data_IF_765756814442
#
_entry.id   IF_765756814442
#
_cell.length_a   1.000
_cell.length_b   1.000
_cell.length_c   1.000
_cell.angle_alpha   90.00
_cell.angle_beta   90.00
_cell.angle_gamma   90.00
#
_symmetry.space_group_name_H-M   'P 1'
#
loop_
_entity.id
_entity.type
_entity.pdbx_description
1 polymer ?
#
# COMPACT_ATOMS: atom_id res chain seq x y z
N UNK A 1 10.28 -38.85 1.62
CA UNK A 1 10.67 -37.91 1.75
C UNK A 1 11.63 -37.31 1.78
N UNK A 2 13.13 -36.85 0.49
CA UNK A 2 14.42 -37.05 0.91
C UNK A 2 15.06 -35.45 1.12
N UNK A 3 13.91 -34.69 1.40
CA UNK A 3 14.23 -33.34 1.68
C UNK A 3 13.61 -32.24 2.50
N UNK A 4 14.28 -31.89 3.91
CA UNK A 4 13.57 -31.53 4.67
C UNK A 4 14.25 -30.01 4.62
N UNK A 5 13.33 -28.52 4.88
CA UNK A 5 13.27 -27.26 4.47
C UNK A 5 12.64 -26.66 5.79
N UNK A 6 13.32 -26.21 7.10
CA UNK A 6 13.07 -25.31 7.85
C UNK A 6 13.30 -23.83 7.72
N UNK A 7 11.94 -23.50 6.49
CA UNK A 7 12.41 -22.04 6.61
C UNK A 7 11.98 -20.53 7.35
N UNK A 8 12.22 -19.82 7.58
CA UNK A 8 11.70 -18.55 8.23
C UNK A 8 11.18 -17.39 7.79
N UNK A 9 9.93 -17.55 7.80
CA UNK A 9 9.27 -16.39 7.36
C UNK A 9 9.68 -14.83 7.80
N UNK A 10 10.49 -13.58 7.71
CA UNK A 10 9.98 -12.62 8.07
C UNK A 10 9.05 -11.92 7.60
N UNK A 11 8.44 -10.78 8.77
CA UNK A 11 7.27 -9.75 8.60
C UNK A 11 7.96 -8.94 9.15
N UNK A 12 8.52 -7.80 8.87
CA UNK A 12 8.48 -6.48 9.31
C UNK A 12 7.86 -5.04 9.16
N UNK A 13 7.39 -4.57 10.10
CA UNK A 13 6.35 -3.45 9.71
C UNK A 13 6.54 -2.37 10.52
N UNK A 14 6.16 -1.15 9.97
CA UNK A 14 6.73 0.30 10.69
C UNK A 14 5.31 1.19 10.68
N UNK A 15 5.09 2.01 11.63
CA UNK A 15 3.68 3.03 10.77
C UNK A 15 4.14 3.97 11.82
N UNK A 16 4.31 5.31 10.92
CA UNK A 16 3.90 6.57 11.92
C UNK A 16 2.67 7.62 11.62
N UNK A 17 2.36 7.99 12.85
CA UNK A 17 1.21 9.16 12.66
C UNK A 17 1.56 10.56 13.59
N UNK A 18 1.38 11.46 12.38
CA UNK A 18 1.65 12.80 13.03
C UNK A 18 -0.34 13.08 13.14
N UNK A 19 -0.32 14.03 14.07
CA UNK A 19 -1.84 14.93 14.49
C UNK A 19 -1.19 16.19 14.93
N UNK A 20 -1.93 17.53 14.19
CA UNK A 20 -1.76 18.86 14.40
C UNK A 20 -3.46 19.15 14.71
N UNK A 21 -3.98 19.83 15.77
CA UNK A 21 -5.20 20.09 15.88
C UNK A 21 -4.96 21.40 16.14
N UNK A 22 -5.80 22.66 15.38
CA UNK A 22 -5.60 24.30 15.62
C UNK A 22 -7.45 24.68 15.91
N UNK A 23 -7.36 25.48 16.97
CA UNK A 23 -8.27 26.38 17.28
C UNK A 23 -8.30 27.66 16.88
N UNK A 24 -8.66 27.74 15.45
CA UNK A 24 -9.28 29.31 15.14
C UNK A 24 -9.68 30.34 15.17
N UNK A 25 -10.69 29.51 16.25
CA UNK A 25 -11.65 30.39 17.23
C UNK A 25 -12.69 29.51 17.88
N UNK A 26 -13.40 30.33 18.88
CA UNK A 26 -14.53 29.33 19.40
C UNK A 26 -15.57 28.44 18.40
N UNK A 27 -15.47 29.03 17.11
CA UNK A 27 -16.73 28.83 15.94
C UNK A 27 -15.66 28.12 14.94
N UNK A 28 -14.24 27.85 14.93
CA UNK A 28 -13.79 27.31 13.78
C UNK A 28 -12.53 26.36 14.47
N UNK A 29 -12.34 25.02 14.42
CA UNK A 29 -11.33 23.92 14.67
C UNK A 29 -11.53 23.57 13.06
N UNK A 30 -9.92 22.96 12.99
CA UNK A 30 -9.62 22.23 12.14
C UNK A 30 -8.16 21.10 12.81
N UNK A 31 -8.36 20.09 11.93
CA UNK A 31 -7.37 18.95 12.30
C UNK A 31 -6.74 18.74 11.23
N UNK A 32 -5.36 18.46 11.21
CA UNK A 32 -4.74 17.92 10.00
C UNK A 32 -4.00 16.78 10.76
N UNK A 33 -4.45 15.48 9.85
CA UNK A 33 -3.37 14.32 10.35
C UNK A 33 -2.93 13.94 9.20
N UNK A 34 -1.32 13.26 9.22
CA UNK A 34 -0.42 12.34 8.28
C UNK A 34 -0.23 11.27 8.78
N UNK A 35 0.21 9.60 8.19
CA UNK A 35 0.15 8.31 8.12
C UNK A 35 1.26 8.23 7.53
N UNK A 36 1.75 7.16 7.74
CA UNK A 36 2.89 6.62 6.99
C UNK A 36 2.95 5.34 7.40
N UNK A 37 2.70 3.80 6.54
CA UNK A 37 3.45 2.66 7.12
C UNK A 37 4.31 1.99 6.37
N UNK A 38 5.02 1.15 6.18
CA UNK A 38 5.39 0.33 5.28
C UNK A 38 5.88 -1.07 6.14
N UNK A 39 5.36 -1.96 5.34
CA UNK A 39 5.66 -3.82 5.34
C UNK A 39 6.52 -4.77 4.49
N UNK A 40 7.17 -5.32 5.04
CA UNK A 40 8.18 -5.76 4.22
C UNK A 40 8.03 -7.64 4.66
N UNK A 41 7.22 -8.34 3.67
CA UNK A 41 7.21 -9.68 4.20
C UNK A 41 8.16 -10.43 3.32
N UNK A 42 8.94 -11.54 3.64
CA UNK A 42 9.85 -12.63 2.92
C UNK A 42 8.82 -13.48 2.72
N UNK A 43 8.46 -13.97 2.28
CA UNK A 43 7.15 -15.63 1.75
C UNK A 43 7.85 -16.02 0.70
N UNK A 44 7.34 -17.79 1.18
CA UNK A 44 7.23 -18.64 -0.18
C UNK A 44 8.70 -19.49 -0.20
N UNK A 45 9.81 -18.88 0.37
CA UNK A 45 11.76 -18.70 0.26
C UNK A 45 11.41 -20.70 0.68
N UNK A 46 10.85 -21.30 -0.31
CA UNK A 46 11.59 -23.00 0.35
C UNK A 46 12.15 -23.48 0.53
N UNK A 47 13.44 -23.11 -0.31
CA UNK A 47 14.84 -23.30 0.16
C UNK A 47 15.98 -22.54 0.63
N UNK A 48 15.76 -21.67 1.21
CA UNK A 48 16.47 -20.07 2.07
C UNK A 48 17.53 -20.03 0.88
N UNK A 49 17.03 -19.67 -0.13
CA UNK A 49 17.95 -19.30 -1.75
C UNK A 49 17.35 -18.24 -2.67
N UNK A 50 18.05 -18.08 -3.25
CA UNK A 50 17.47 -17.13 -4.90
C UNK A 50 16.58 -17.87 -5.59
N UNK A 51 16.13 -19.32 -5.43
CA UNK A 51 15.62 -19.64 -6.06
C UNK A 51 13.52 -19.84 -6.25
N UNK A 52 13.40 -19.40 -4.35
CA UNK A 52 12.01 -19.97 -4.82
C UNK A 52 11.62 -18.61 -3.72
N UNK A 53 10.51 -17.73 -3.50
CA UNK A 53 9.76 -16.90 -3.02
C UNK A 53 10.09 -15.67 -3.47
N UNK A 54 9.44 -14.60 -2.69
CA UNK A 54 9.22 -12.95 -3.27
C UNK A 54 9.67 -12.37 -1.47
N UNK A 55 9.80 -10.93 -2.15
CA UNK A 55 9.46 -9.97 -1.10
C UNK A 55 8.34 -9.31 -1.04
N UNK A 56 7.66 -9.12 -0.62
CA UNK A 56 6.48 -8.45 -1.00
C UNK A 56 6.84 -6.85 -0.09
N UNK A 57 6.33 -6.03 -0.33
CA UNK A 57 6.57 -4.41 -0.19
C UNK A 57 5.37 -3.95 0.16
N UNK A 58 4.61 -3.53 0.79
CA UNK A 58 3.37 -2.38 0.77
C UNK A 58 4.00 -1.52 1.40
N UNK A 59 3.78 -0.32 1.31
CA UNK A 59 3.84 1.24 1.45
C UNK A 59 2.84 1.68 1.28
N UNK A 60 2.10 2.63 2.68
CA UNK A 60 0.87 3.53 2.75
C UNK A 60 1.09 4.80 3.44
N UNK A 61 0.56 6.16 2.21
CA UNK A 61 0.36 6.77 2.91
C UNK A 61 -0.86 7.85 2.76
N UNK A 62 -1.30 8.73 4.35
CA UNK A 62 -2.41 8.92 3.84
C UNK A 62 -1.90 10.39 4.41
N UNK A 63 -3.47 11.74 3.88
CA UNK A 63 -3.22 13.00 4.39
C UNK A 63 -4.71 12.97 4.75
N UNK A 64 -5.01 13.58 5.28
CA UNK A 64 -6.25 13.78 5.86
C UNK A 64 -6.40 15.83 6.60
N UNK A 65 -7.38 16.70 6.09
CA UNK A 65 -7.69 17.88 7.02
C UNK A 65 -9.31 17.63 7.14
N UNK A 66 -9.36 17.98 8.13
CA UNK A 66 -10.82 18.34 8.90
C UNK A 66 -10.99 19.31 9.27
N UNK A 67 -12.12 20.35 8.64
CA UNK A 67 -12.80 21.57 9.29
C UNK A 67 -14.11 21.24 9.43
N UNK A 68 -14.12 22.06 11.14
CA UNK A 68 -15.50 22.18 11.86
C UNK A 68 -15.63 23.62 11.85
N UNK A 69 -16.56 24.14 11.39
CA UNK A 69 -17.22 25.34 11.35
C UNK A 69 -18.67 25.46 11.86
N UNK A 70 -18.68 26.44 13.29
CA UNK A 70 -19.92 26.35 13.57
C UNK A 70 -21.07 27.40 13.27
N UNK A 71 -21.45 28.07 12.69
CA UNK A 71 -22.39 29.20 11.89
C UNK A 71 -23.17 30.02 13.45
N UNK A 72 -23.33 29.00 13.89
CA UNK A 72 -24.17 29.04 15.03
C UNK A 72 -25.27 27.92 15.70
N UNK A 73 -25.11 28.25 17.50
CA UNK A 73 -26.00 26.97 17.80
C UNK A 73 -26.96 26.21 17.27
N UNK A 74 -27.53 26.02 15.86
CA UNK A 74 -28.23 25.49 15.71
C UNK A 74 -27.84 25.07 14.16
N UNK A 75 -26.08 25.43 13.90
CA UNK A 75 -26.04 25.10 12.13
C UNK A 75 -24.48 24.73 12.59
N UNK A 76 -23.93 23.82 12.39
CA UNK A 76 -22.39 23.11 12.06
C UNK A 76 -22.30 22.36 11.00
N UNK A 77 -21.09 22.86 10.15
CA UNK A 77 -20.31 22.70 9.04
C UNK A 77 -19.60 21.21 9.15
N UNK A 78 -19.02 20.60 8.74
CA UNK A 78 -17.84 19.64 8.70
C UNK A 78 -17.54 19.07 7.38
N UNK A 79 -16.29 19.46 6.93
CA UNK A 79 -15.66 19.27 5.77
C UNK A 79 -14.16 18.92 5.76
N UNK A 80 -14.54 17.38 5.19
CA UNK A 80 -12.74 16.91 5.55
C UNK A 80 -12.05 16.10 3.87
N UNK A 81 -11.35 17.07 3.92
CA UNK A 81 -10.99 16.00 2.63
C UNK A 81 -9.48 15.20 3.11
N UNK A 82 -9.64 14.06 2.02
CA UNK A 82 -8.13 13.37 2.19
C UNK A 82 -7.73 12.56 1.00
N UNK A 83 -6.64 11.98 1.28
CA UNK A 83 -5.58 11.56 0.19
C UNK A 83 -5.13 10.13 0.58
N UNK A 84 -5.46 8.85 -0.08
CA UNK A 84 -4.15 7.89 0.27
C UNK A 84 -3.85 7.15 -0.75
N UNK A 85 -2.34 7.09 -0.79
CA UNK A 85 -1.69 5.65 -1.71
C UNK A 85 -1.30 4.69 -1.33
N UNK A 86 -1.44 3.56 -2.16
CA UNK A 86 -1.42 2.38 -1.14
C UNK A 86 -0.82 2.09 -2.50
N UNK A 87 0.72 1.18 -1.88
CA UNK A 87 1.93 1.08 -3.18
C UNK A 87 2.05 -0.92 -2.60
N UNK A 88 1.72 -1.37 -3.21
CA UNK A 88 1.98 -2.98 -2.94
C UNK A 88 2.59 -3.48 -4.44
N UNK A 89 3.81 -4.47 -3.96
CA UNK A 89 4.99 -4.65 -5.12
C UNK A 89 5.55 -6.05 -4.71
N UNK A 90 6.12 -7.20 -5.24
CA UNK A 90 6.42 -7.90 -5.12
C UNK A 90 8.39 -8.01 -6.28
N UNK A 91 8.67 -7.89 -5.36
CA UNK A 91 10.48 -7.79 -5.66
C UNK A 91 10.80 -9.80 -5.78
N UNK A 92 11.47 -10.01 -7.04
CA UNK A 92 12.03 -11.84 -6.87
C UNK A 92 13.33 -11.50 -6.21
N UNK A 93 13.99 -12.71 -5.30
CA UNK A 93 14.95 -12.43 -4.81
C UNK A 93 15.94 -12.71 -5.53
N UNK A 94 15.69 -13.56 -6.61
CA UNK A 94 16.84 -13.54 -7.86
C UNK A 94 17.12 -12.36 -8.85
N UNK A 95 16.52 -11.38 -7.67
CA UNK A 95 16.74 -9.99 -9.06
C UNK A 95 18.18 -9.52 -9.00
N UNK A 96 18.86 -8.99 -10.49
CA UNK A 96 19.87 -8.81 -10.89
C UNK A 96 20.94 -10.48 -10.87
N UNK A 97 20.72 -11.75 -11.08
CA UNK A 97 21.34 -12.82 -10.68
C UNK A 97 21.40 -12.87 -12.14
N UNK A 98 22.78 -13.32 -12.49
CA UNK A 98 22.95 -13.30 -14.10
C UNK A 98 23.07 -15.12 -14.41
N UNK A 99 21.78 -15.68 -14.88
CA UNK A 99 21.32 -17.26 -15.08
C UNK A 99 22.14 -17.49 -16.42
N UNK A 100 23.52 -16.54 -16.66
CA UNK A 100 23.85 -17.38 -17.77
C UNK A 100 25.25 -17.91 -16.77
N UNK A 101 25.42 -17.76 -15.68
CA UNK A 101 26.55 -18.55 -14.80
C UNK A 101 25.45 -20.22 -14.50
N UNK A 102 24.32 -20.46 -14.64
CA UNK A 102 23.89 -21.74 -14.75
C UNK A 102 23.95 -22.32 -15.98
N UNK A 103 24.66 -21.96 -17.08
CA UNK A 103 24.67 -22.49 -18.07
C UNK A 103 23.77 -22.27 -19.14
N UNK A 104 22.83 -21.06 -18.82
CA UNK A 104 22.22 -20.59 -19.60
C UNK A 104 23.09 -20.30 -20.89
N UNK A 105 22.21 -19.99 -22.34
CA UNK A 105 23.12 -19.36 -23.44
C UNK A 105 23.29 -17.45 -22.99
N UNK A 106 24.43 -16.92 -23.04
CA UNK A 106 24.76 -15.76 -22.76
C UNK A 106 23.57 -14.84 -23.43
N UNK A 107 23.34 -15.45 -24.80
CA UNK A 107 21.96 -14.33 -25.65
C UNK A 107 21.25 -14.34 -24.99
N UNK A 108 20.38 -15.22 -24.52
CA UNK A 108 19.25 -15.55 -23.48
C UNK A 108 19.34 -14.28 -22.48
N UNK A 109 20.54 -14.48 -21.91
CA UNK A 109 20.55 -13.44 -20.41
C UNK A 109 20.50 -11.83 -21.00
N UNK A 110 21.15 -11.37 -22.62
CA UNK A 110 21.59 -10.55 -22.39
C UNK A 110 20.28 -9.55 -23.54
N UNK A 111 19.61 -10.82 -23.87
CA UNK A 111 18.10 -10.22 -24.34
C UNK A 111 17.26 -9.80 -23.38
N UNK A 112 17.46 -10.50 -22.04
CA UNK A 112 16.89 -10.59 -21.11
C UNK A 112 15.72 -8.91 -20.30
N UNK A 113 14.61 -8.46 -20.38
CA UNK A 113 14.42 -7.17 -19.88
C UNK A 113 15.10 -6.56 -18.46
N UNK A 114 14.90 -8.30 -17.90
CA UNK A 114 15.31 -8.29 -16.13
C UNK A 114 16.26 -9.45 -15.79
N UNK A 115 17.48 -9.47 -15.28
CA UNK A 115 18.19 -10.65 -15.24
C UNK A 115 17.92 -10.97 -13.27
N UNK A 116 16.72 -11.92 -14.06
CA UNK A 116 16.44 -13.10 -12.75
C UNK A 116 16.64 -14.27 -13.12
N UNK A 117 16.53 -15.48 -12.21
CA UNK A 117 16.26 -16.78 -12.05
C UNK A 117 14.89 -17.06 -12.81
N UNK A 118 15.02 -17.85 -14.24
CA UNK A 118 14.06 -18.00 -14.65
C UNK A 118 12.73 -19.01 -13.86
N UNK A 119 11.85 -18.71 -14.53
CA UNK A 119 11.09 -19.82 -13.94
C UNK A 119 11.01 -20.97 -14.89
N UNK A 120 11.47 -22.55 -13.99
CA UNK A 120 11.45 -23.55 -14.57
C UNK A 120 9.96 -24.40 -13.92
N UNK A 121 9.27 -24.89 -14.63
CA UNK A 121 8.09 -25.51 -14.62
C UNK A 121 8.66 -27.01 -14.59
N UNK A 122 8.20 -27.90 -13.56
CA UNK A 122 8.67 -29.25 -13.50
C UNK A 122 7.45 -30.05 -12.90
N UNK A 123 7.68 -31.48 -14.14
CA UNK A 123 6.45 -31.91 -14.19
C UNK A 123 6.65 -32.97 -12.55
N UNK A 124 6.01 -33.28 -12.04
CA UNK A 124 5.36 -33.65 -10.46
C UNK A 124 6.91 -32.85 -9.62
N UNK A 125 6.95 -32.00 -9.91
CA UNK A 125 7.88 -31.50 -8.76
C UNK A 125 7.31 -29.64 -8.37
N UNK A 126 7.84 -28.70 -7.46
CA UNK A 126 7.97 -27.25 -7.32
C UNK A 126 8.22 -26.95 -8.31
N UNK A 127 7.76 -25.74 -8.85
CA UNK A 127 8.63 -24.87 -9.15
C UNK A 127 9.59 -24.37 -8.54
N UNK A 128 10.96 -23.64 -9.59
CA UNK A 128 11.88 -23.50 -9.50
C UNK A 128 11.84 -21.87 -9.97
N UNK A 129 12.21 -20.88 -9.49
CA UNK A 129 11.57 -19.80 -10.24
C UNK A 129 10.76 -18.68 -9.03
N UNK A 130 10.33 -17.36 -9.53
CA UNK A 130 9.13 -16.73 -8.71
C UNK A 130 8.91 -15.80 -10.26
N UNK A 131 7.28 -15.84 -10.07
CA UNK A 131 6.58 -14.84 -10.14
C UNK A 131 6.59 -13.32 -9.71
N UNK A 132 6.60 -12.19 -10.78
CA UNK A 132 6.48 -10.89 -9.61
C UNK A 132 7.48 -9.80 -10.46
N UNK A 133 7.16 -8.86 -9.59
CA UNK A 133 8.07 -7.65 -10.28
C UNK A 133 7.63 -6.42 -10.57
N UNK A 134 5.77 -6.53 -10.50
CA UNK A 134 4.92 -5.55 -10.56
C UNK A 134 4.69 -4.55 -9.34
N UNK A 135 4.98 -3.12 -9.55
CA UNK A 135 4.55 -2.24 -8.39
C UNK A 135 3.26 -1.42 -8.91
N UNK A 136 1.95 -1.33 -8.02
CA UNK A 136 0.76 -1.29 -8.73
C UNK A 136 0.65 -0.39 -7.38
N UNK A 137 0.47 1.48 -7.74
CA UNK A 137 0.28 2.84 -7.15
C UNK A 137 -1.03 2.92 -7.23
N UNK A 138 -2.01 3.12 -5.93
CA UNK A 138 -3.36 3.07 -6.08
C UNK A 138 -3.60 4.17 -5.25
N UNK A 139 -4.14 5.48 -5.75
CA UNK A 139 -4.83 6.73 -4.85
C UNK A 139 -6.14 6.89 -4.63
N UNK A 140 -6.70 6.96 -3.95
CA UNK A 140 -7.84 7.66 -3.15
C UNK A 140 -7.83 8.73 -2.99
N UNK A 141 -8.49 9.71 -3.30
CA UNK A 141 -9.05 11.25 -2.95
C UNK A 141 -10.41 11.34 -2.53
N UNK A 142 -10.63 11.64 -1.21
CA UNK A 142 -12.13 11.90 -0.79
C UNK A 142 -12.64 13.48 -0.52
N UNK A 143 -13.46 13.62 -0.71
CA UNK A 143 -14.26 15.07 0.11
C UNK A 143 -15.40 14.93 0.55
N UNK A 144 -15.55 14.98 2.17
CA UNK A 144 -16.59 14.78 2.26
C UNK A 144 -17.31 15.77 2.81
N UNK A 145 -18.43 16.29 3.06
CA UNK A 145 -19.12 17.24 3.63
C UNK A 145 -20.02 16.86 4.40
N UNK A 146 -20.87 17.49 5.71
CA UNK A 146 -21.65 17.67 6.22
C UNK A 146 -22.06 18.28 6.89
N UNK A 147 -23.52 19.60 6.41
CA UNK A 147 -24.03 20.17 6.96
C UNK A 147 -25.40 19.59 8.26
N UNK A 148 -25.31 19.95 9.48
CA UNK A 148 -25.98 19.81 10.46
C UNK A 148 -26.72 21.26 10.65
N UNK A 149 -28.17 21.05 11.06
CA UNK A 149 -29.36 22.52 11.18
C UNK A 149 -30.12 21.54 12.27
N UNK A 150 -30.33 22.10 13.10
CA UNK A 150 -30.99 21.74 14.41
C UNK A 150 -32.49 23.19 14.04
N UNK A 151 -33.74 22.47 13.54
CA UNK A 151 -34.59 23.18 13.57
C UNK A 151 -36.20 22.56 14.82
N UNK A 152 -36.44 23.50 15.44
CA UNK A 152 -36.97 23.06 16.51
C UNK A 152 -36.76 21.97 17.42
N UNK A 153 -37.57 20.84 17.10
CA UNK A 153 -37.29 19.70 17.60
C UNK A 153 -36.75 18.59 16.64
N UNK A 154 -36.39 19.19 15.26
CA UNK A 154 -35.50 18.44 14.39
C UNK A 154 -34.07 18.62 14.43
N UNK A 155 -33.21 17.15 14.15
CA UNK A 155 -32.04 17.52 13.57
C UNK A 155 -32.12 17.01 12.66
N UNK A 156 -31.58 17.69 11.51
CA UNK A 156 -31.21 17.38 10.49
C UNK A 156 -29.92 17.40 9.76
N UNK A 157 -29.75 16.49 9.10
CA UNK A 157 -28.02 16.41 8.75
C UNK A 157 -28.30 16.00 6.92
N UNK A 158 -27.36 17.05 6.23
CA UNK A 158 -27.17 16.69 4.81
C UNK A 158 -25.65 16.60 4.66
N UNK A 159 -25.30 16.13 3.99
CA UNK A 159 -23.66 16.02 3.56
C UNK A 159 -23.48 14.89 1.92
N UNK A 160 -22.57 15.09 1.82
CA UNK A 160 -22.18 14.12 0.41
C UNK A 160 -20.58 13.74 0.34
N UNK A 161 -20.71 12.79 -0.09
CA UNK A 161 -19.02 12.23 -0.07
C UNK A 161 -18.44 11.93 -1.82
N UNK A 162 -17.93 12.55 -2.10
CA UNK A 162 -17.34 12.22 -3.54
C UNK A 162 -15.64 11.58 -3.23
N UNK A 163 -15.47 10.50 -3.50
CA UNK A 163 -14.41 9.81 -4.04
C UNK A 163 -14.02 9.86 -5.09
N UNK A 164 -12.26 9.77 -6.02
CA UNK A 164 -12.06 9.86 -6.93
C UNK A 164 -10.52 8.49 -6.71
N UNK A 165 -10.76 7.34 -7.05
CA UNK A 165 -9.73 5.96 -7.31
C UNK A 165 -9.00 6.12 -8.68
N UNK A 166 -7.63 5.99 -8.42
CA UNK A 166 -6.96 5.93 -10.02
C UNK A 166 -5.67 5.11 -9.33
N UNK A 167 -5.23 4.46 -10.60
CA UNK A 167 -4.58 3.16 -10.70
C UNK A 167 -3.54 3.90 -11.23
N UNK A 168 -2.44 2.81 -11.19
CA UNK A 168 -1.12 3.58 -12.59
C UNK A 168 -0.13 2.32 -12.92
N UNK A 169 -0.45 1.27 -13.80
CA UNK A 169 0.49 0.87 -14.40
C UNK A 169 1.32 1.30 -15.37
#
# INVERSE_FOLDING_TARGET
>A
DNFLANTVRSDTFESHLGRLDVNVSEKHKFFFNMRWNNRIENRGNRYNNIATGNFLGRENWGATVDDVYTFNSTTILNTRAGWTRFNEGNTRPSLGFNFASLGFPQALAASSPQLVLPTIDLDRYGDIGTSGGSITPFDTFQLFSTLTKIVGRHNLKFGTDLRQQRESN
#
